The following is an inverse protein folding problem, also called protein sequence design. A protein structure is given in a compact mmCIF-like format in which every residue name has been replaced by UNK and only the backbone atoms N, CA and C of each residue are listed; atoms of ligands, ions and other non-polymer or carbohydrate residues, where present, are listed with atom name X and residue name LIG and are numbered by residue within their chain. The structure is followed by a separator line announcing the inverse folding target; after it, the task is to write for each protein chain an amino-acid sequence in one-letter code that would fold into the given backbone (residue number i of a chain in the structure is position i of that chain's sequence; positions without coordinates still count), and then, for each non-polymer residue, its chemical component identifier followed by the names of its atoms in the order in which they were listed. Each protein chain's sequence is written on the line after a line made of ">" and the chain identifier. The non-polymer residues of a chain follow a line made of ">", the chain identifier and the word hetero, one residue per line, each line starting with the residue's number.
data_IF_107907853919
#
_entry.id   IF_107907853919
#
_cell.length_a   1.000
_cell.length_b   1.000
_cell.length_c   1.000
_cell.angle_alpha   90.00
_cell.angle_beta   90.00
_cell.angle_gamma   90.00
#
_symmetry.space_group_name_H-M   'P 1'
#
loop_
_entity.id
_entity.type
_entity.pdbx_description
1 polymer ?
#
# COMPACT_ATOMS: atom_id res chain seq x y z
N UNK A 1 9.62 5.37 14.36
CA UNK A 1 10.37 4.22 13.92
C UNK A 1 11.04 4.81 12.23
N UNK A 2 9.18 5.00 11.37
CA UNK A 2 9.78 5.49 9.95
C UNK A 2 10.32 6.84 10.04
N UNK A 3 10.14 7.85 10.60
CA UNK A 3 10.49 8.90 10.45
C UNK A 3 12.09 9.42 11.11
N UNK A 4 12.26 8.02 11.96
CA UNK A 4 13.92 8.37 11.81
C UNK A 4 14.90 8.26 10.60
N UNK A 5 14.07 7.91 9.16
CA UNK A 5 14.41 7.83 8.04
C UNK A 5 14.58 9.15 7.45
N UNK A 6 14.22 9.56 7.80
CA UNK A 6 13.97 11.37 7.17
C UNK A 6 13.16 11.30 6.05
N UNK A 7 12.38 10.61 5.57
CA UNK A 7 12.17 10.45 4.05
C UNK A 7 10.46 11.36 4.11
N UNK A 8 10.33 12.59 3.62
CA UNK A 8 9.10 12.89 4.02
C UNK A 8 7.76 12.76 3.41
N UNK A 9 6.86 13.07 4.09
CA UNK A 9 5.35 12.40 3.95
C UNK A 9 4.92 13.10 2.53
N UNK A 10 4.28 12.25 1.56
CA UNK A 10 3.67 12.89 0.63
C UNK A 10 2.25 12.41 0.28
N UNK A 11 1.65 12.86 -0.85
CA UNK A 11 -0.16 12.52 -0.90
C UNK A 11 0.39 10.85 -1.36
N UNK A 12 -0.13 9.66 -0.26
CA UNK A 12 -0.03 8.76 -0.14
C UNK A 12 -1.63 7.90 -1.39
N UNK A 13 -1.50 7.03 -1.53
CA UNK A 13 -2.58 6.36 -2.37
C UNK A 13 -2.94 4.51 -2.04
N UNK A 14 -3.68 4.77 -1.00
CA UNK A 14 -4.00 3.67 0.01
C UNK A 14 -4.57 2.48 -1.35
N UNK A 15 -5.45 2.87 -2.28
CA UNK A 15 -5.61 2.23 -3.24
C UNK A 15 -4.91 2.42 -4.38
N UNK A 16 -3.82 2.13 -4.47
CA UNK A 16 -2.67 2.08 -5.62
C UNK A 16 -2.77 1.19 -6.07
N UNK A 17 -3.44 0.40 -6.98
CA UNK A 17 -3.34 -0.67 -8.34
C UNK A 17 -3.75 -0.56 -9.59
N UNK A 18 -3.17 -1.06 -10.37
CA UNK A 18 -3.50 -1.54 -12.01
C UNK A 18 -4.84 -0.58 -12.75
N UNK A 19 -5.85 -1.02 -12.11
CA UNK A 19 -6.98 -0.36 -12.73
C UNK A 19 -7.37 0.92 -12.09
N UNK A 20 -6.55 1.66 -11.43
CA UNK A 20 -6.73 3.18 -10.90
C UNK A 20 -5.95 3.69 -11.65
N UNK A 21 -5.21 3.22 -12.68
CA UNK A 21 -4.13 3.81 -13.47
C UNK A 21 -4.62 3.74 -14.96
N UNK A 22 -5.09 4.60 -15.87
CA UNK A 22 -5.08 5.17 -16.93
C UNK A 22 -4.12 4.94 -17.83
N UNK A 23 -4.18 4.09 -18.88
CA UNK A 23 -2.73 4.35 -19.70
C UNK A 23 -3.31 4.26 -21.27
N UNK A 24 -3.05 6.12 -21.76
CA UNK A 24 -3.38 6.33 -23.27
C UNK A 24 -2.64 5.54 -24.17
N UNK A 25 -2.78 4.49 -24.97
CA UNK A 25 -2.09 3.66 -25.52
C UNK A 25 -1.33 4.33 -26.88
N UNK A 26 -1.83 5.37 -26.95
CA UNK A 26 -1.22 6.24 -28.27
C UNK A 26 0.09 7.23 -27.39
N UNK A 27 -0.10 8.02 -26.39
CA UNK A 27 0.67 8.89 -26.31
C UNK A 27 1.69 8.50 -24.70
N UNK A 28 1.07 7.03 -24.56
CA UNK A 28 2.16 6.22 -23.44
C UNK A 28 1.51 7.17 -21.91
N UNK A 29 0.64 8.33 -21.67
CA UNK A 29 0.31 9.47 -20.54
C UNK A 29 -0.41 8.10 -19.49
N UNK A 30 -0.24 8.24 -18.49
CA UNK A 30 -0.86 7.89 -17.36
C UNK A 30 -1.71 8.42 -17.13
N UNK A 31 -2.75 8.24 -16.06
CA UNK A 31 -3.88 8.97 -15.97
C UNK A 31 -4.28 8.49 -14.43
N UNK A 32 -4.29 8.98 -13.56
CA UNK A 32 -4.37 8.23 -11.76
C UNK A 32 -6.08 9.17 -11.53
N UNK A 33 -6.73 7.62 -11.42
CA UNK A 33 -8.10 8.04 -10.63
C UNK A 33 -8.67 7.31 -9.49
N UNK A 34 -9.50 7.38 -8.78
CA UNK A 34 -10.00 7.54 -7.88
C UNK A 34 -9.42 7.56 -6.27
N UNK A 35 -9.08 8.73 -6.78
CA UNK A 35 -8.42 9.67 -5.33
C UNK A 35 -9.37 9.84 -3.75
N UNK A 36 -10.23 8.63 -3.98
CA UNK A 36 -10.71 8.99 -2.36
C UNK A 36 -10.52 8.60 -1.42
N UNK A 37 -9.66 7.62 -1.61
CA UNK A 37 -8.67 6.97 -0.28
C UNK A 37 -7.45 7.77 -0.47
N UNK A 38 -7.21 8.76 -0.58
CA UNK A 38 -6.07 9.75 -0.10
C UNK A 38 -5.53 10.11 1.59
N UNK A 39 -4.30 10.61 1.48
CA UNK A 39 -4.02 10.70 2.59
C UNK A 39 -2.88 11.31 2.66
N UNK A 40 -1.81 12.43 3.55
CA UNK A 40 -0.39 12.36 3.85
C UNK A 40 -0.06 11.20 4.77
N UNK A 41 0.70 10.63 4.15
CA UNK A 41 1.21 9.20 4.43
C UNK A 41 2.81 8.93 4.17
N UNK A 42 3.84 8.19 4.93
CA UNK A 42 5.32 7.35 4.17
C UNK A 42 4.90 7.19 2.66
N UNK A 43 5.26 7.15 1.97
CA UNK A 43 5.38 6.95 0.56
C UNK A 43 5.40 5.90 -0.12
N UNK A 44 5.96 4.93 0.88
CA UNK A 44 6.43 3.54 1.10
C UNK A 44 4.82 2.91 1.28
N UNK A 45 4.17 3.20 1.51
CA UNK A 45 2.94 1.97 2.47
C UNK A 45 2.51 2.23 0.51
N UNK A 46 1.67 3.48 0.14
CA UNK A 46 1.67 2.90 -1.37
C UNK A 46 2.23 2.36 -2.36
N UNK A 47 3.18 2.34 -2.56
CA UNK A 47 4.64 1.42 -3.12
C UNK A 47 4.47 0.15 -2.56
N UNK A 48 3.98 -0.31 -1.58
CA UNK A 48 3.78 -1.51 -1.03
C UNK A 48 3.06 -2.28 -1.66
N UNK A 49 1.52 -1.34 -1.66
CA UNK A 49 0.02 -1.43 -2.11
C UNK A 49 0.30 -2.05 -3.81
N UNK A 50 1.23 -1.37 -4.61
CA UNK A 50 1.64 -1.81 -6.21
C UNK A 50 1.99 -2.69 -5.91
N UNK A 51 3.33 -3.22 -5.40
CA UNK A 51 4.12 -4.49 -5.38
C UNK A 51 3.24 -5.77 -4.97
N UNK A 52 2.72 -5.52 -4.17
CA UNK A 52 1.11 -6.86 -3.62
C UNK A 52 0.34 -7.26 -4.81
N UNK A 53 0.01 -5.65 -5.73
CA UNK A 53 -0.85 -6.28 -6.85
C UNK A 53 -0.37 -6.97 -7.79
N UNK A 54 1.48 -7.01 -7.90
CA UNK A 54 1.86 -7.13 -8.76
C UNK A 54 2.40 -8.61 -8.63
N UNK A 55 2.30 -9.39 -7.25
CA UNK A 55 2.23 -10.80 -6.71
C UNK A 55 0.92 -11.53 -7.02
N UNK A 56 0.03 -10.69 -7.09
CA UNK A 56 -1.46 -11.12 -6.37
C UNK A 56 -2.62 -11.21 -7.95
N UNK A 57 -1.90 -10.39 -9.00
CA UNK A 57 -2.56 -9.97 -10.23
C UNK A 57 -1.17 -10.72 -11.55
N UNK A 58 -0.03 -11.20 -11.37
CA UNK A 58 0.58 -11.39 -12.37
C UNK A 58 1.60 -12.28 -11.74
N UNK A 59 1.50 -12.90 -10.61
CA UNK A 59 2.44 -14.01 -10.24
C UNK A 59 4.22 -13.68 -10.32
N UNK A 60 4.29 -12.15 -9.62
CA UNK A 60 5.74 -12.10 -9.51
C UNK A 60 5.81 -12.86 -8.32
N UNK A 61 6.67 -13.41 -7.57
CA UNK A 61 7.34 -13.73 -6.68
C UNK A 61 8.27 -13.05 -6.09
N UNK A 62 8.31 -12.28 -4.74
CA UNK A 62 9.28 -11.80 -3.77
C UNK A 62 10.90 -12.86 -4.23
N UNK A 63 11.40 -11.88 -4.30
CA UNK A 63 12.98 -12.39 -4.43
C UNK A 63 13.16 -12.55 -6.10
N UNK A 64 12.50 -12.86 -6.87
CA UNK A 64 12.35 -12.87 -8.59
C UNK A 64 13.11 -11.48 -8.97
N UNK A 65 13.68 -11.50 -10.14
CA UNK A 65 14.39 -10.46 -10.91
C UNK A 65 13.41 -9.64 -11.09
N UNK A 66 11.96 -9.86 -11.64
CA UNK A 66 10.95 -8.82 -11.91
C UNK A 66 10.79 -8.05 -10.67
N UNK A 67 10.35 -8.48 -9.09
CA UNK A 67 10.08 -8.46 -8.35
C UNK A 67 11.11 -6.97 -7.66
N UNK A 68 12.51 -7.82 -7.55
CA UNK A 68 13.66 -6.61 -7.43
C UNK A 68 13.21 -5.61 -8.44
N UNK A 69 13.46 -5.61 -9.55
CA UNK A 69 13.54 -4.56 -10.93
C UNK A 69 12.02 -3.17 -10.54
N UNK A 70 10.83 -4.20 -9.65
CA UNK A 70 10.05 -3.63 -9.49
C UNK A 70 10.36 -2.69 -8.52
N UNK A 71 10.84 -2.99 -7.09
CA UNK A 71 11.14 -2.50 -5.58
C UNK A 71 12.28 -1.77 -6.23
N UNK A 72 12.90 -1.75 -6.78
CA UNK A 72 14.29 -0.56 -7.24
C UNK A 72 13.71 1.00 -8.13
N UNK A 73 12.66 0.34 -9.02
CA UNK A 73 12.11 0.92 -9.81
C UNK A 73 11.10 1.71 -8.88
N UNK A 74 10.17 1.61 -7.45
CA UNK A 74 10.10 2.39 -6.61
C UNK A 74 10.91 2.99 -5.12
N UNK A 75 12.79 2.81 -5.22
CA UNK A 75 13.02 3.27 -4.70
C UNK A 75 13.79 4.49 -5.75
N UNK A 76 13.90 4.77 -6.78
CA UNK A 76 14.57 5.23 -7.50
C UNK A 76 14.95 6.57 -7.48
N UNK A 77 13.74 7.12 -7.00
CA UNK A 77 13.26 8.30 -7.18
C UNK A 77 13.26 9.15 -5.64
N UNK A 78 13.67 8.34 -4.55
CA UNK A 78 14.03 8.82 -3.51
C UNK A 78 15.51 8.66 -2.95
N UNK A 79 16.38 7.91 -3.96
CA UNK A 79 17.84 8.25 -4.11
C UNK A 79 18.66 9.19 -3.68
N UNK A 80 18.12 10.54 -3.92
CA UNK A 80 18.61 11.62 -3.39
C UNK A 80 18.27 12.16 -1.86
N UNK A 81 17.36 11.55 -1.58
CA UNK A 81 17.52 11.93 -0.22
C UNK A 81 18.01 10.67 1.07
N UNK A 82 18.37 9.35 0.33
CA UNK A 82 19.07 8.68 1.51
C UNK A 82 19.91 7.38 0.73
N UNK A 83 20.69 6.68 0.65
CA UNK A 83 21.30 5.35 -0.06
C UNK A 83 20.66 4.88 0.05
N UNK A 84 20.43 3.70 -1.10
CA UNK A 84 19.79 2.77 -1.38
C UNK A 84 19.49 1.62 -0.27
N UNK A 85 20.19 1.44 0.56
CA UNK A 85 20.49 0.17 2.04
C UNK A 85 19.46 1.02 2.96
N UNK A 86 19.66 2.82 2.97
CA UNK A 86 18.89 3.15 3.96
C UNK A 86 17.13 3.38 3.62
N UNK A 87 16.92 3.32 2.41
CA UNK A 87 15.88 3.42 1.52
C UNK A 87 14.89 1.78 1.62
N UNK A 88 15.95 0.54 0.98
CA UNK A 88 15.35 -0.69 1.97
C UNK A 88 15.31 -1.03 2.88
N UNK A 89 15.90 -0.52 3.87
CA UNK A 89 15.45 -0.82 5.11
C UNK A 89 14.05 0.45 5.54
N UNK A 90 14.05 1.17 5.73
CA UNK A 90 12.95 2.03 5.50
C UNK A 90 11.59 1.29 4.79
N UNK A 91 11.74 1.00 3.56
CA UNK A 91 10.80 0.14 2.70
C UNK A 91 10.37 -1.19 3.62
N UNK A 92 11.33 -2.00 3.89
CA UNK A 92 10.90 -3.55 4.53
C UNK A 92 10.19 -3.07 6.11
N UNK A 93 10.28 -1.77 6.87
CA UNK A 93 9.75 -1.68 7.56
C UNK A 93 8.45 -0.85 7.41
N UNK A 94 8.54 0.00 6.39
CA UNK A 94 6.73 0.76 5.63
C UNK A 94 6.43 -1.04 5.73
N UNK A 95 6.62 -2.15 4.96
CA UNK A 95 6.05 -3.32 4.94
C UNK A 95 5.47 -4.13 5.95
N UNK A 96 6.15 -3.54 7.11
CA UNK A 96 5.46 -4.28 8.43
C UNK A 96 4.62 -3.60 9.02
N UNK A 97 4.54 -2.44 9.07
CA UNK A 97 3.36 -1.25 9.79
C UNK A 97 2.58 -0.94 8.88
N UNK A 98 2.59 -1.52 6.91
CA UNK A 98 1.20 -1.39 6.43
C UNK A 98 0.03 -1.98 7.17
N UNK A 99 0.31 -2.80 7.27
CA UNK A 99 -1.11 -3.73 7.80
C UNK A 99 -1.89 -3.11 8.95
N UNK A 100 -1.15 -2.61 9.96
CA UNK A 100 -1.76 -1.67 11.23
C UNK A 100 -1.97 -0.61 10.25
N UNK A 101 -1.98 0.25 8.93
CA UNK A 101 -2.51 1.33 8.49
C UNK A 101 -3.36 0.97 7.88
N UNK A 102 -3.52 -0.52 7.24
CA UNK A 102 -5.00 -0.97 6.62
C UNK A 102 -5.80 -1.47 7.14
N UNK A 103 -5.48 -1.84 8.85
CA UNK A 103 -6.28 -2.29 9.67
C UNK A 103 -7.02 -0.52 10.40
N UNK A 104 -6.46 0.73 10.27
CA UNK A 104 -6.62 1.98 10.78
C UNK A 104 -7.25 2.73 9.61
N UNK A 105 -7.31 2.52 8.16
CA UNK A 105 -7.75 2.91 7.13
C UNK A 105 -9.66 2.58 7.24
N UNK A 106 -9.28 1.44 7.40
CA UNK A 106 -10.83 0.19 7.05
C UNK A 106 -11.54 0.77 8.24
N UNK A 107 -11.35 1.30 9.52
CA UNK A 107 -11.87 1.33 11.03
C UNK A 107 -12.82 2.76 10.81
N UNK A 108 -11.88 3.60 9.87
CA UNK A 108 -12.05 4.97 10.00
C UNK A 108 -13.63 4.93 8.55
N UNK A 109 -13.73 4.36 7.59
CA UNK A 109 -13.78 4.02 6.76
C UNK A 109 -15.23 3.35 7.29
N UNK A 110 -15.21 2.00 8.08
CA UNK A 110 -16.78 1.35 8.82
C UNK A 110 -17.03 2.42 9.89
N UNK A 111 -16.53 3.24 10.41
CA UNK A 111 -17.15 4.59 11.15
C UNK A 111 -18.09 5.67 10.44
N UNK A 112 -17.67 5.94 9.23
CA UNK A 112 -17.96 6.40 8.03
C UNK A 112 -19.15 6.16 7.66
N UNK A 113 -19.57 5.06 7.47
CA UNK A 113 -20.79 4.56 6.21
C UNK A 113 -21.61 3.71 7.55
N UNK A 114 -22.89 3.66 7.36
CA UNK A 114 -23.70 3.09 7.83
C UNK A 114 -24.05 1.84 8.83
N UNK A 115 -23.93 1.24 9.68
CA UNK A 115 -23.82 0.03 10.17
C UNK A 115 -24.69 -1.17 9.23
N UNK A 116 -25.97 -0.73 9.46
CA UNK A 116 -26.97 -1.88 8.98
C UNK A 116 -26.72 -1.96 7.17
N UNK A 117 -26.37 -0.88 6.76
CA UNK A 117 -26.12 -0.68 5.29
C UNK A 117 -24.76 -1.64 4.92
N UNK A 118 -23.40 -1.60 6.30
CA UNK A 118 -22.60 -2.19 5.96
C UNK A 118 -22.70 -3.68 6.22
N UNK A 119 -23.13 -4.08 7.63
CA UNK A 119 -23.29 -5.36 7.61
C UNK A 119 -24.86 -6.19 6.53
N UNK A 120 -25.41 -5.43 5.72
CA UNK A 120 -26.24 -6.04 4.47
C UNK A 120 -25.19 -6.57 3.33
N UNK A 121 -24.41 -5.38 3.34
CA UNK A 121 -23.52 -5.62 1.89
C UNK A 121 -22.49 -6.75 2.60
N UNK A 122 -21.90 -7.06 3.39
CA UNK A 122 -20.74 -7.73 4.13
C UNK A 122 -21.52 -8.55 5.24
N UNK A 123 -22.78 -9.46 5.13
CA UNK A 123 -23.32 -10.24 6.27
C UNK A 123 -22.27 -11.32 6.60
N UNK A 124 -21.10 -11.90 6.56
CA UNK A 124 -19.90 -12.64 6.93
C UNK A 124 -18.95 -11.91 7.33
N UNK A 125 -18.80 -10.53 7.12
CA UNK A 125 -17.59 -10.07 8.23
C UNK A 125 -17.78 -9.32 9.12
N UNK A 126 -17.51 -10.46 10.25
CA UNK A 126 -17.76 -9.80 11.87
C UNK A 126 -16.77 -8.82 12.38
N UNK A 127 -15.90 -8.65 11.78
CA UNK A 127 -15.32 -7.23 11.87
C UNK A 127 -13.86 -6.88 11.63
N UNK A 128 -13.52 -6.02 10.63
CA UNK A 128 -12.44 -5.75 10.04
C UNK A 128 -11.12 -5.76 10.17
N UNK A 129 -11.37 -4.93 11.73
CA UNK A 129 -10.10 -4.91 12.44
C UNK A 129 -10.23 -6.04 13.27
N UNK A 130 -10.79 -7.23 13.75
CA UNK A 130 -10.47 -8.12 13.97
C UNK A 130 -9.52 -8.99 13.03
N UNK A 131 -10.01 -9.02 11.88
CA UNK A 131 -9.81 -9.76 10.69
C UNK A 131 -8.09 -9.00 10.47
N UNK A 132 -7.79 -8.14 10.79
CA UNK A 132 -6.93 -7.12 10.34
C UNK A 132 -5.80 -7.30 11.26
N UNK A 133 -5.86 -7.65 12.65
CA UNK A 133 -4.99 -7.64 13.80
C UNK A 133 -4.39 -9.21 13.82
N UNK A 134 -5.56 -9.91 13.68
CA UNK A 134 -5.23 -11.91 13.05
C UNK A 134 -4.15 -11.68 12.42
N UNK A 135 -4.50 -11.40 10.73
CA UNK A 135 -3.32 -11.19 9.97
C UNK A 135 -2.08 -10.65 9.86
N UNK A 136 -2.50 -9.77 10.73
CA UNK A 136 -0.73 -9.00 11.43
C UNK A 136 -0.15 -9.34 12.19
N UNK A 137 -1.13 -10.20 13.17
CA UNK A 137 -0.19 -11.41 14.37
C UNK A 137 0.21 -12.51 13.35
N UNK A 138 -0.32 -13.03 12.81
CA UNK A 138 0.07 -13.93 11.45
C UNK A 138 1.47 -13.84 11.00
N UNK A 139 1.21 -12.49 10.23
CA UNK A 139 2.75 -11.86 9.49
C UNK A 139 3.79 -11.69 9.82
N UNK A 140 4.20 -11.60 11.53
CA UNK A 140 5.20 -11.50 12.18
C UNK A 140 5.75 -12.98 12.43
N UNK A 141 5.48 -13.95 11.87
CA UNK A 141 6.19 -15.34 12.22
C UNK A 141 6.52 -16.02 10.44
#
# INVERSE_FOLDING_TARGET
>A
LLASFRIPETIGYHDFHDKNVLLDPITKRMTFVDWGETAIIHPFFSLHTCLEQSITHYGVTEGDSTYQKLQDACLEKWLGLATKERLLSAFLLAKQIRLFWNILASNQFILSVDRQAYQAYYPNQHSPIAGGFKAFLEGMH
#
